data_IF_575415690756
#
_entry.id   IF_575415690756
#
_cell.length_a   1.000
_cell.length_b   1.000
_cell.length_c   1.000
_cell.angle_alpha   90.00
_cell.angle_beta   90.00
_cell.angle_gamma   90.00
#
_symmetry.space_group_name_H-M   'P 1'
#
loop_
_entity.id
_entity.type
_entity.pdbx_description
1 polymer ?
#
# COMPACT_ATOMS: atom_id res chain seq x y z
N UNK A 1 4.84 -16.93 -0.27
CA UNK A 1 3.36 -16.76 0.38
C UNK A 1 3.21 -15.45 0.02
N UNK A 2 1.38 -15.83 -0.14
CA UNK A 2 0.69 -14.57 -0.25
C UNK A 2 0.09 -13.88 0.76
N UNK A 3 0.09 -12.81 0.65
CA UNK A 3 -0.11 -11.86 1.50
C UNK A 3 -2.18 -11.35 0.93
N UNK A 4 -2.70 -11.21 2.49
CA UNK A 4 -3.65 -10.34 2.23
C UNK A 4 -3.83 -9.45 3.22
N UNK A 5 -4.84 -8.33 2.55
CA UNK A 5 -5.30 -7.16 3.30
C UNK A 5 -6.68 -7.16 3.68
N UNK A 6 -6.80 -7.03 5.02
CA UNK A 6 -8.46 -7.06 5.18
C UNK A 6 -8.65 -5.36 5.73
N UNK A 7 -10.00 -5.23 4.72
CA UNK A 7 -10.60 -4.10 4.75
C UNK A 7 -11.66 -3.82 5.85
N UNK A 8 -11.43 -2.39 6.35
CA UNK A 8 -12.73 -1.76 7.47
C UNK A 8 -13.31 -0.88 6.64
N UNK A 9 -13.69 -0.48 7.80
CA UNK A 9 -14.68 0.77 7.89
C UNK A 9 -13.37 1.79 6.41
N UNK A 10 -14.67 2.64 5.36
CA UNK A 10 -13.77 3.45 4.56
C UNK A 10 -12.43 2.54 3.67
N UNK A 11 -12.89 1.30 3.81
CA UNK A 11 -11.54 0.16 3.08
C UNK A 11 -10.35 0.92 3.52
N UNK A 12 -9.99 1.16 4.83
CA UNK A 12 -9.00 1.03 5.47
C UNK A 12 -8.45 -0.42 6.00
N UNK A 13 -7.45 -0.69 6.04
CA UNK A 13 -6.18 -1.70 5.92
C UNK A 13 -6.49 -2.08 7.41
N UNK A 14 -7.31 -2.89 8.06
CA UNK A 14 -6.92 -2.92 9.49
C UNK A 14 -5.62 -4.14 9.86
N UNK A 15 -5.26 -5.10 8.80
CA UNK A 15 -4.77 -6.58 9.74
C UNK A 15 -4.31 -6.91 7.87
N UNK A 16 -3.43 -7.45 8.51
CA UNK A 16 -2.51 -8.10 6.77
C UNK A 16 -2.13 -9.47 7.66
N UNK A 17 -2.35 -10.40 6.70
CA UNK A 17 -1.88 -11.79 7.18
C UNK A 17 -1.51 -12.54 6.06
N UNK A 18 -0.70 -13.44 6.05
CA UNK A 18 0.09 -14.75 5.03
C UNK A 18 -0.70 -16.09 5.26
N UNK A 19 -1.01 -16.35 3.62
CA UNK A 19 -1.48 -17.70 3.71
C UNK A 19 -0.56 -18.33 2.25
N UNK A 20 -0.48 -19.37 2.59
CA UNK A 20 0.37 -20.11 1.51
C UNK A 20 0.13 -20.44 0.62
N UNK A 21 1.30 -20.22 -0.60
CA UNK A 21 0.65 -20.64 -1.76
C UNK A 21 -0.28 -21.34 -2.31
N UNK A 22 0.25 -22.93 -1.61
CA UNK A 22 -0.75 -24.22 -2.05
C UNK A 22 -2.31 -23.94 -1.44
N UNK A 23 -2.58 -23.02 -0.59
CA UNK A 23 -3.90 -22.63 -0.47
C UNK A 23 -4.41 -21.54 -1.58
N UNK A 24 -3.58 -20.55 -1.37
CA UNK A 24 -3.98 -19.64 -2.18
C UNK A 24 -3.57 -19.61 -3.20
N UNK A 25 -4.23 -20.46 -4.12
CA UNK A 25 -3.76 -20.06 -5.60
C UNK A 25 -4.39 -19.23 -6.60
N UNK A 26 -5.47 -18.87 -5.92
CA UNK A 26 -6.22 -17.39 -6.56
C UNK A 26 -6.36 -16.40 -5.30
N UNK A 27 -6.57 -15.18 -5.77
CA UNK A 27 -6.94 -14.47 -4.85
C UNK A 27 -8.36 -15.02 -4.08
N UNK A 28 -9.44 -15.46 -4.44
CA UNK A 28 -10.54 -15.86 -4.38
C UNK A 28 -10.15 -16.87 -3.53
N UNK A 29 -9.50 -18.23 -3.58
CA UNK A 29 -9.47 -19.47 -3.25
C UNK A 29 -8.53 -18.70 -1.53
N UNK A 30 -7.57 -17.47 -1.59
CA UNK A 30 -7.24 -17.38 -0.03
C UNK A 30 -8.19 -16.45 0.62
N UNK A 31 -9.24 -15.73 0.03
CA UNK A 31 -10.25 -15.23 0.67
C UNK A 31 -11.05 -15.89 1.47
N UNK A 32 -11.37 -16.97 0.88
CA UNK A 32 -12.17 -18.06 0.92
C UNK A 32 -11.83 -18.75 2.28
N UNK A 33 -10.78 -19.05 2.39
CA UNK A 33 -9.83 -19.86 3.22
C UNK A 33 -9.82 -19.22 4.61
N UNK A 34 -9.21 -17.88 4.55
CA UNK A 34 -9.28 -16.86 5.81
C UNK A 34 -10.40 -17.01 6.10
N UNK A 35 -11.68 -16.55 5.72
CA UNK A 35 -12.91 -16.15 5.97
C UNK A 35 -13.19 -17.56 6.71
N UNK A 36 -13.28 -18.64 6.07
CA UNK A 36 -13.57 -19.98 6.74
C UNK A 36 -12.59 -20.31 8.02
N UNK A 37 -11.73 -19.98 7.80
CA UNK A 37 -10.93 -20.43 8.90
C UNK A 37 -11.53 -19.35 10.44
N UNK A 38 -11.77 -17.96 9.94
CA UNK A 38 -12.00 -17.45 10.95
C UNK A 38 -13.56 -17.24 11.57
N UNK A 39 -14.46 -18.18 10.03
CA UNK A 39 -16.19 -17.96 10.59
C UNK A 39 -16.55 -16.31 10.20
N UNK A 40 -15.48 -16.04 9.45
CA UNK A 40 -16.55 -14.68 9.39
C UNK A 40 -16.47 -14.55 7.55
N UNK A 41 -17.06 -13.51 7.56
CA UNK A 41 -17.52 -12.94 6.02
C UNK A 41 -16.72 -11.54 5.45
N UNK A 42 -15.51 -10.96 6.04
CA UNK A 42 -14.69 -10.07 5.95
C UNK A 42 -14.34 -10.09 4.22
N UNK A 43 -13.80 -8.74 4.29
CA UNK A 43 -12.97 -8.12 2.91
C UNK A 43 -12.11 -8.11 2.97
N UNK A 44 -11.13 -8.95 1.92
CA UNK A 44 -9.89 -9.39 1.81
C UNK A 44 -9.26 -9.22 0.38
N UNK A 45 -8.38 -8.57 0.57
CA UNK A 45 -7.96 -7.93 -1.06
C UNK A 45 -6.15 -8.79 -0.24
N UNK A 46 -5.40 -8.93 -2.11
CA UNK A 46 -4.32 -9.66 -2.30
C UNK A 46 -3.47 -8.10 -2.07
N UNK A 47 -2.75 -8.28 -1.60
CA UNK A 47 -1.20 -7.57 -2.12
C UNK A 47 0.33 -8.25 -2.10
N UNK A 48 1.63 -7.39 -2.52
CA UNK A 48 2.40 -8.11 -2.12
C UNK A 48 3.54 -7.40 -1.43
N UNK A 49 3.84 -8.58 -0.80
CA UNK A 49 5.36 -7.51 0.03
C UNK A 49 6.74 -6.98 -1.02
N UNK A 50 6.62 -7.82 -2.12
CA UNK A 50 7.56 -7.26 -3.03
C UNK A 50 7.07 -5.79 -4.06
N UNK A 51 5.67 -5.61 -3.83
CA UNK A 51 5.17 -4.41 -4.79
C UNK A 51 5.43 -2.84 -4.08
N UNK A 52 6.58 -2.36 -4.63
CA UNK A 52 6.12 -1.04 -4.39
C UNK A 52 5.61 -0.24 -5.68
N UNK A 53 5.27 1.01 -5.68
CA UNK A 53 5.27 1.86 -6.63
C UNK A 53 4.92 1.65 -7.96
N UNK A 54 3.92 0.27 -8.19
CA UNK A 54 3.41 -0.72 -9.28
C UNK A 54 4.62 -1.44 -9.40
N UNK A 55 5.94 -1.58 -9.19
CA UNK A 55 6.37 -2.58 -9.21
C UNK A 55 7.26 -3.78 -8.55
N UNK A 56 6.79 -4.97 -8.71
CA UNK A 56 7.10 -5.97 -7.79
C UNK A 56 9.05 -6.17 -8.15
N UNK A 57 9.56 -5.74 -7.10
CA UNK A 57 11.42 -6.03 -6.56
C UNK A 57 11.81 -7.23 -7.36
N UNK A 58 11.38 -7.99 -7.28
CA UNK A 58 11.55 -9.65 -8.00
C UNK A 58 11.00 -9.80 -9.46
N UNK A 59 10.61 -9.00 -10.20
CA UNK A 59 9.87 -9.26 -11.12
C UNK A 59 8.57 -10.12 -11.75
N UNK A 60 7.95 -10.26 -10.06
CA UNK A 60 6.69 -11.04 -9.89
C UNK A 60 5.87 -10.16 -10.26
N UNK A 61 4.41 -10.29 -9.85
CA UNK A 61 3.22 -9.58 -10.15
C UNK A 61 3.15 -8.58 -9.18
N UNK A 62 3.08 -7.35 -9.89
CA UNK A 62 3.06 -5.90 -8.75
C UNK A 62 1.60 -5.60 -8.47
N UNK A 63 1.15 -6.95 -7.47
CA UNK A 63 -0.09 -6.29 -6.60
C UNK A 63 -0.68 -5.17 -6.24
N UNK A 64 -1.51 -4.35 -6.33
CA UNK A 64 -2.64 -3.34 -6.02
C UNK A 64 -1.40 -1.97 -6.11
N UNK A 65 -0.50 -1.98 -6.83
CA UNK A 65 0.55 -0.80 -6.64
C UNK A 65 1.50 -0.78 -5.42
N UNK A 66 0.87 -1.06 -4.40
CA UNK A 66 2.03 -0.84 -2.92
C UNK A 66 1.40 -1.97 -1.80
N UNK A 67 2.54 -2.56 -1.23
CA UNK A 67 2.39 -3.18 0.10
C UNK A 67 1.73 -2.75 0.87
N UNK A 68 0.46 -3.25 1.13
CA UNK A 68 -0.03 -2.80 1.85
C UNK A 68 0.11 -3.37 3.86
N UNK A 69 0.05 -1.16 4.11
CA UNK A 69 0.74 -1.83 5.85
C UNK A 69 -0.62 -0.98 6.28
N UNK A 70 -0.61 -1.31 7.60
CA UNK A 70 -2.18 -0.59 8.54
C UNK A 70 -2.24 0.90 8.62
N UNK A 71 -3.46 1.11 8.37
CA UNK A 71 -3.61 2.51 8.33
C UNK A 71 -3.80 2.73 6.71
N UNK A 72 -3.20 2.07 5.83
CA UNK A 72 -3.57 2.23 3.98
C UNK A 72 -4.89 1.91 4.09
N UNK A 73 -5.34 2.68 2.76
CA UNK A 73 -6.90 2.97 2.33
C UNK A 73 -6.21 1.74 1.02
N UNK A 74 -7.60 1.61 0.70
CA UNK A 74 -7.89 0.63 -0.64
C UNK A 74 -8.81 1.32 -1.78
N UNK A 75 -8.01 1.83 -2.80
CA UNK A 75 -8.70 2.75 -3.57
C UNK A 75 -9.39 1.67 -4.54
N UNK A 76 -10.74 1.24 -4.86
CA UNK A 76 -11.28 0.35 -5.53
C UNK A 76 -10.96 0.72 -6.88
N UNK A 77 -11.33 2.29 -7.20
CA UNK A 77 -11.30 2.98 -8.76
C UNK A 77 -9.81 2.64 -9.44
N UNK A 78 -8.70 2.86 -8.75
CA UNK A 78 -7.59 2.41 -8.81
C UNK A 78 -7.12 1.04 -8.89
N UNK A 79 -7.93 0.29 -8.06
CA UNK A 79 -7.25 -0.81 -7.22
C UNK A 79 -5.98 -0.91 -6.97
N UNK A 80 -6.12 0.08 -5.91
CA UNK A 80 -4.17 -0.01 -5.35
C UNK A 80 -4.76 0.57 -3.89
N UNK A 81 -3.64 0.22 -3.22
CA UNK A 81 -3.32 0.46 -1.87
C UNK A 81 -2.80 2.02 -1.52
N UNK A 82 -3.02 2.53 -0.88
CA UNK A 82 -2.30 4.10 -0.74
C UNK A 82 -2.19 4.65 0.45
N UNK A 83 -1.03 4.57 0.82
CA UNK A 83 -0.70 5.54 2.32
C UNK A 83 -1.06 6.46 2.72
N UNK A 84 -1.24 6.57 4.10
CA UNK A 84 -1.55 7.92 4.33
C UNK A 84 -0.96 8.80 3.87
N UNK A 85 -1.92 10.02 3.46
CA UNK A 85 -0.93 11.23 3.50
C UNK A 85 0.00 12.07 4.60
N UNK A 86 1.11 11.78 4.18
CA UNK A 86 2.70 12.27 4.64
C UNK A 86 2.27 13.70 4.96
N UNK A 87 2.02 14.37 3.97
CA UNK A 87 1.73 16.03 4.87
C UNK A 87 0.43 16.50 3.69
N UNK A 88 -0.36 17.54 4.12
CA UNK A 88 -1.43 18.00 3.64
C UNK A 88 -0.85 18.67 2.43
N UNK A 89 0.07 19.07 2.22
CA UNK A 89 0.63 19.78 0.76
C UNK A 89 1.27 18.92 -0.28
N UNK A 90 1.01 17.95 -0.02
CA UNK A 90 1.56 16.26 -0.75
C UNK A 90 0.76 16.04 -1.57
N UNK A 91 0.97 15.62 -2.81
CA UNK A 91 -0.23 15.30 -3.86
C UNK A 91 0.03 13.67 -4.44
N UNK A 92 -1.03 13.16 -4.96
CA UNK A 92 -0.68 12.01 -4.68
C UNK A 92 -0.24 11.72 -6.53
N UNK A 93 0.85 11.01 -6.35
CA UNK A 93 1.20 10.11 -7.99
C UNK A 93 0.14 9.46 -8.48
N UNK A 94 -1.44 9.47 -9.13
CA UNK A 94 -1.63 8.59 -9.72
C UNK A 94 -1.67 6.95 -10.30
N UNK A 95 -0.14 7.20 -10.67
CA UNK A 95 0.48 6.12 -11.29
C UNK A 95 1.41 5.24 -10.22
N UNK A 96 1.91 5.66 -9.62
CA UNK A 96 3.00 4.63 -8.16
C UNK A 96 1.87 4.29 -7.20
N UNK A 97 0.69 5.80 -6.53
CA UNK A 97 -0.23 5.88 -5.38
C UNK A 97 0.79 6.03 -4.58
N UNK A 98 2.12 6.80 -4.68
CA UNK A 98 2.65 7.57 -3.47
C UNK A 98 2.49 8.95 -3.53
N UNK A 99 2.73 9.37 -2.17
CA UNK A 99 2.35 10.95 -2.09
C UNK A 99 3.88 11.54 -2.33
N UNK A 100 3.70 12.49 -3.43
CA UNK A 100 4.67 13.54 -3.35
C UNK A 100 4.73 15.01 -2.87
N UNK A 101 5.77 15.23 -2.49
CA UNK A 101 5.85 16.88 -2.30
C UNK A 101 6.06 17.65 -3.15
N UNK A 102 5.37 18.87 -3.15
CA UNK A 102 5.24 20.21 -4.23
C UNK A 102 6.71 20.15 -4.82
N UNK A 103 7.95 20.05 -3.95
CA UNK A 103 8.86 20.74 -4.38
C UNK A 103 9.84 18.96 -4.40
N UNK A 104 10.63 19.04 -5.13
CA UNK A 104 11.26 17.79 -5.49
C UNK A 104 12.48 17.45 -4.55
N UNK A 105 12.86 16.91 -3.99
CA UNK A 105 13.95 16.37 -2.68
C UNK A 105 15.27 17.43 -3.47
N UNK A 106 16.03 18.05 -2.85
CA UNK A 106 17.12 18.62 -3.57
C UNK A 106 18.48 17.56 -3.49
N UNK A 107 19.01 17.16 -4.50
CA UNK A 107 20.04 16.47 -5.45
C UNK A 107 21.61 16.73 -5.13
N UNK A 108 21.95 17.02 -3.93
CA UNK A 108 23.19 17.73 -3.62
C UNK A 108 24.31 17.12 -3.13
N UNK A 109 23.69 15.94 -2.20
CA UNK A 109 24.34 15.11 -1.54
C UNK A 109 23.76 15.50 0.27
N UNK A 110 23.01 16.30 0.63
CA UNK A 110 22.97 17.08 1.55
C UNK A 110 21.60 15.98 2.17
N UNK A 111 21.54 16.15 3.30
CA UNK A 111 20.03 15.64 4.23
C UNK A 111 19.30 16.65 4.05
N UNK A 112 17.82 16.03 3.57
CA UNK A 112 16.77 17.57 4.19
C UNK A 112 15.72 16.61 5.07
N UNK A 113 14.55 17.79 5.51
CA UNK A 113 13.74 17.39 5.94
C UNK A 113 12.32 18.27 5.54
N UNK A 114 11.09 17.86 5.37
CA UNK A 114 10.22 18.54 4.85
C UNK A 114 9.59 19.81 5.98
N UNK A 115 9.89 21.01 5.61
CA UNK A 115 8.61 21.87 6.50
C UNK A 115 7.27 22.46 5.92
N UNK A 116 6.27 21.76 6.75
CA UNK A 116 4.90 21.69 5.87
C UNK A 116 5.10 23.78 6.17
N UNK A 117 5.18 24.49 6.68
CA UNK A 117 4.95 25.81 7.00
C UNK A 117 5.38 26.20 5.98
N UNK A 118 6.29 26.37 5.09
CA UNK A 118 7.18 26.84 4.59
C UNK A 118 6.97 26.48 2.60
N UNK A 119 6.40 24.97 3.25
CA UNK A 119 6.44 23.97 2.12
C UNK A 119 7.60 24.02 1.08
N UNK A 120 8.31 23.28 2.13
CA UNK A 120 10.31 23.29 1.22
C UNK A 120 10.86 21.96 2.14
N UNK A 121 12.13 21.34 1.49
CA UNK A 121 12.96 21.60 2.07
C UNK A 121 13.83 21.83 2.76
N UNK A 122 14.20 21.63 4.22
CA UNK A 122 15.59 22.73 5.48
C UNK A 122 16.08 21.43 5.47
N UNK A 123 17.45 21.88 5.35
CA UNK A 123 18.66 21.41 5.46
C UNK A 123 18.86 20.63 6.90
N UNK A 124 19.28 19.65 7.27
CA UNK A 124 19.31 19.03 8.27
C UNK A 124 20.24 19.32 9.32
#
# INVERSE_FOLDING_TARGET
MAHFAKLGKGNKVEQVIVVSNDVATTEQAGVDFINNLYGTNDIWKQTSYNTQKGEHKLGGTPFRKNYAGLDYRYDEAKDAFIPPQTFSSWTLNEETCQWEAPVAYPDDGNRYKWDETTTNWVLL
#
